data_IF_897335813296
#
_entry.id   IF_897335813296
#
_cell.length_a   1.000
_cell.length_b   1.000
_cell.length_c   1.000
_cell.angle_alpha   90.00
_cell.angle_beta   90.00
_cell.angle_gamma   90.00
#
_symmetry.space_group_name_H-M   'P 1'
#
loop_
_entity.id
_entity.type
_entity.pdbx_description
1 polymer ?
#
# COMPACT_ATOMS: atom_id res chain seq x y z
N UNK A 1 28.64 -50.09 -18.55
CA UNK A 1 27.80 -49.22 -19.22
C UNK A 1 26.53 -48.59 -18.50
N UNK A 2 26.02 -49.20 -17.26
CA UNK A 2 24.97 -48.84 -16.20
C UNK A 2 25.61 -48.08 -15.17
N UNK A 3 26.90 -47.98 -14.84
CA UNK A 3 26.75 -47.53 -13.62
C UNK A 3 27.45 -45.69 -14.39
N UNK A 4 28.35 -45.65 -15.48
CA UNK A 4 27.90 -43.95 -16.32
C UNK A 4 26.67 -43.75 -16.50
N UNK A 5 25.94 -44.07 -16.96
CA UNK A 5 24.69 -43.94 -17.39
C UNK A 5 23.99 -43.39 -15.56
N UNK A 6 24.13 -44.34 -14.72
CA UNK A 6 23.38 -43.37 -13.22
C UNK A 6 24.35 -42.48 -12.91
N UNK A 7 25.22 -42.22 -12.79
CA UNK A 7 26.14 -40.61 -12.24
C UNK A 7 25.68 -40.20 -13.43
N UNK A 8 25.98 -40.09 -14.85
CA UNK A 8 25.30 -39.01 -15.50
C UNK A 8 23.81 -38.30 -15.04
N UNK A 9 23.17 -39.51 -14.83
CA UNK A 9 21.18 -39.49 -14.78
C UNK A 9 21.48 -38.33 -13.20
N UNK A 10 22.38 -38.60 -12.16
CA UNK A 10 22.41 -37.99 -10.96
C UNK A 10 22.86 -36.52 -11.18
N UNK A 11 23.76 -36.71 -12.07
CA UNK A 11 24.06 -35.27 -12.41
C UNK A 11 23.24 -34.25 -12.72
N UNK A 12 22.91 -35.26 -13.55
CA UNK A 12 21.57 -33.76 -14.34
C UNK A 12 20.41 -33.96 -13.08
N UNK A 13 20.03 -34.87 -12.09
CA UNK A 13 18.83 -34.28 -11.94
C UNK A 13 19.88 -33.07 -10.22
N UNK A 14 20.96 -33.46 -9.79
CA UNK A 14 21.31 -32.15 -9.09
C UNK A 14 21.89 -31.16 -10.10
N UNK A 15 21.86 -30.93 -10.98
CA UNK A 15 22.50 -29.74 -11.98
C UNK A 15 20.34 -29.10 -11.97
N UNK A 16 19.43 -29.95 -11.64
CA UNK A 16 18.23 -29.35 -11.93
C UNK A 16 17.83 -28.44 -10.64
N UNK A 17 18.04 -29.40 -9.90
CA UNK A 17 17.93 -28.62 -8.79
C UNK A 17 18.25 -27.73 -7.97
N UNK A 18 19.62 -27.72 -8.45
CA UNK A 18 20.51 -26.45 -8.34
C UNK A 18 20.06 -25.12 -8.62
N UNK A 19 19.63 -25.56 -9.82
CA UNK A 19 18.85 -24.67 -11.27
C UNK A 19 17.68 -23.58 -10.42
N UNK A 20 16.72 -24.78 -10.15
CA UNK A 20 15.84 -24.29 -9.37
C UNK A 20 15.73 -23.86 -8.38
N UNK A 21 16.76 -24.01 -7.33
CA UNK A 21 17.18 -23.28 -6.16
C UNK A 21 17.50 -21.76 -6.30
N UNK A 22 18.48 -21.57 -7.52
CA UNK A 22 18.78 -20.36 -7.98
C UNK A 22 17.83 -19.42 -8.12
N UNK A 23 16.46 -20.10 -9.12
CA UNK A 23 15.05 -19.32 -9.83
C UNK A 23 14.58 -18.91 -8.29
N UNK A 24 14.57 -19.55 -7.28
CA UNK A 24 13.31 -19.77 -6.58
C UNK A 24 13.99 -18.11 -5.39
N UNK A 25 15.24 -18.43 -5.17
CA UNK A 25 16.38 -17.21 -4.45
C UNK A 25 16.50 -16.46 -5.40
N UNK A 26 16.01 -16.02 -7.08
CA UNK A 26 16.05 -14.69 -7.76
C UNK A 26 14.89 -14.57 -8.38
N UNK A 27 13.79 -15.32 -7.72
CA UNK A 27 12.16 -14.92 -8.53
C UNK A 27 12.01 -13.21 -8.08
N UNK A 28 12.50 -12.32 -6.65
CA UNK A 28 12.01 -11.13 -7.04
C UNK A 28 12.84 -10.31 -8.18
N UNK A 29 13.78 -10.66 -8.69
CA UNK A 29 14.71 -10.28 -9.59
C UNK A 29 14.05 -10.38 -11.24
N UNK A 30 13.71 -11.57 -11.18
CA UNK A 30 13.18 -12.56 -12.28
C UNK A 30 11.54 -11.70 -12.38
N UNK A 31 11.00 -11.55 -11.02
CA UNK A 31 9.66 -10.76 -11.47
C UNK A 31 9.98 -9.12 -12.04
N UNK A 32 10.86 -8.70 -11.24
CA UNK A 32 10.87 -7.01 -11.33
C UNK A 32 11.23 -7.01 -13.19
N UNK A 33 12.66 -7.88 -13.75
CA UNK A 33 12.62 -8.08 -14.89
C UNK A 33 11.77 -7.87 -15.96
N UNK A 34 11.00 -9.19 -15.47
CA UNK A 34 9.80 -9.70 -16.54
C UNK A 34 8.08 -8.76 -16.42
N UNK A 35 8.71 -7.64 -15.72
CA UNK A 35 7.65 -6.26 -15.80
C UNK A 35 7.97 -5.43 -16.41
N UNK A 36 9.50 -5.48 -16.11
CA UNK A 36 9.79 -4.05 -16.30
C UNK A 36 9.42 -3.53 -17.91
N UNK A 37 9.50 -2.68 -18.35
CA UNK A 37 8.63 -1.92 -19.93
C UNK A 37 10.12 -1.54 -19.98
N UNK A 38 10.70 -0.65 -19.09
CA UNK A 38 11.83 0.45 -19.34
C UNK A 38 11.06 2.06 -19.57
N UNK A 39 9.86 1.90 -19.98
CA UNK A 39 9.38 3.10 -20.24
C UNK A 39 8.06 3.52 -19.43
N UNK A 40 7.79 4.85 -19.61
CA UNK A 40 6.39 5.28 -19.12
C UNK A 40 5.56 4.81 -19.71
N UNK A 41 4.05 4.11 -19.09
CA UNK A 41 2.79 3.69 -19.68
C UNK A 41 2.54 4.76 -20.48
N UNK A 42 1.76 4.77 -21.63
CA UNK A 42 0.39 5.61 -22.14
C UNK A 42 0.00 6.14 -21.69
N UNK A 43 -0.99 7.13 -21.80
CA UNK A 43 -2.08 7.90 -21.11
C UNK A 43 -3.45 6.77 -21.48
N UNK A 44 -3.83 6.23 -20.73
CA UNK A 44 -5.74 5.93 -21.08
C UNK A 44 -6.30 6.85 -21.85
N UNK A 45 -7.11 7.02 -22.38
CA UNK A 45 -8.10 7.87 -22.95
C UNK A 45 -9.27 7.85 -21.70
N UNK A 46 -9.47 9.60 -22.01
CA UNK A 46 -10.64 9.85 -20.92
C UNK A 46 -11.81 9.33 -20.66
N UNK A 47 -12.69 8.69 -19.40
CA UNK A 47 -13.72 8.15 -19.96
C UNK A 47 -14.68 8.89 -18.66
N UNK A 48 -15.73 8.79 -18.52
CA UNK A 48 -16.94 9.93 -17.76
C UNK A 48 -16.64 8.95 -16.75
N UNK A 49 -16.05 9.80 -15.93
CA UNK A 49 -15.90 9.02 -14.13
C UNK A 49 -17.24 9.67 -13.32
N UNK A 50 -18.17 9.74 -13.83
CA UNK A 50 -19.66 9.75 -12.88
C UNK A 50 -20.05 11.19 -12.40
N UNK A 51 -21.17 11.31 -12.33
CA UNK A 51 -21.80 12.81 -12.00
C UNK A 51 -20.93 13.75 -10.80
N UNK A 52 -20.37 13.16 -9.68
CA UNK A 52 -19.99 13.26 -8.58
C UNK A 52 -17.95 13.87 -8.43
N UNK A 53 -17.88 13.36 -9.78
CA UNK A 53 -16.56 13.57 -10.39
C UNK A 53 -16.41 14.47 -11.34
N UNK A 54 -15.70 16.12 -10.68
CA UNK A 54 -14.93 16.52 -11.36
C UNK A 54 -13.64 16.57 -11.94
N UNK A 55 -13.30 16.70 -13.40
CA UNK A 55 -11.90 16.93 -13.98
C UNK A 55 -11.35 18.36 -13.31
N UNK A 56 -10.43 18.44 -12.89
CA UNK A 56 -9.47 19.17 -13.03
C UNK A 56 -8.83 20.08 -13.77
N UNK A 57 -7.74 19.06 -14.64
CA UNK A 57 -7.76 19.04 -15.81
C UNK A 57 -7.53 17.92 -16.93
N UNK A 58 -7.06 17.24 -17.74
CA UNK A 58 -6.47 16.48 -18.33
C UNK A 58 -5.97 15.06 -18.25
N UNK A 59 -5.39 15.02 -16.91
CA UNK A 59 -5.14 14.12 -15.86
C UNK A 59 -5.86 14.14 -14.61
N UNK A 60 -6.11 14.43 -13.90
CA UNK A 60 -6.56 14.92 -12.62
C UNK A 60 -8.04 14.87 -12.40
N UNK A 61 -8.77 14.01 -11.47
CA UNK A 61 -10.33 14.43 -11.25
C UNK A 61 -10.00 14.60 -9.40
N UNK A 62 -11.39 15.45 -9.26
CA UNK A 62 -11.78 15.16 -7.81
C UNK A 62 -12.96 14.65 -7.58
N UNK A 63 -13.15 14.35 -6.07
CA UNK A 63 -14.68 13.37 -5.48
C UNK A 63 -14.50 14.49 -4.58
N UNK A 64 -15.44 14.89 -3.49
CA UNK A 64 -15.23 15.22 -2.96
C UNK A 64 -16.08 14.06 -1.89
N UNK A 65 -15.59 13.51 -0.51
CA UNK A 65 -15.99 12.90 0.16
C UNK A 65 -16.86 13.31 1.30
N UNK A 66 -16.20 14.53 1.69
CA UNK A 66 -17.11 15.23 2.71
C UNK A 66 -16.12 17.02 2.17
N UNK A 67 -16.53 17.72 3.62
CA UNK A 67 -16.38 19.16 3.09
C UNK A 67 -14.65 19.25 3.29
N UNK A 68 -14.19 18.48 4.09
CA UNK A 68 -12.51 18.36 4.33
C UNK A 68 -12.17 17.40 4.09
N UNK A 69 -12.67 16.68 2.95
CA UNK A 69 -11.56 15.44 1.91
C UNK A 69 -12.29 15.24 0.87
N UNK A 70 -10.97 14.73 0.18
CA UNK A 70 -11.01 14.94 -1.10
C UNK A 70 -9.98 13.69 -1.84
N UNK A 71 -10.56 12.86 -2.67
CA UNK A 71 -9.96 12.09 -3.49
C UNK A 71 -9.84 12.70 -4.59
N UNK A 72 -8.04 12.46 -5.08
CA UNK A 72 -7.81 13.35 -6.34
C UNK A 72 -7.64 11.79 -7.20
N UNK A 73 -7.92 11.52 -8.07
CA UNK A 73 -7.63 10.47 -9.11
C UNK A 73 -7.01 10.94 -10.40
N UNK A 74 -6.20 9.49 -10.66
CA UNK A 74 -5.41 9.95 -11.55
C UNK A 74 -5.75 8.46 -12.82
N UNK A 75 -7.64 9.05 -13.26
CA UNK A 75 -8.12 7.61 -14.33
C UNK A 75 -7.61 7.79 -15.36
N UNK A 76 -6.47 8.41 -16.08
CA UNK A 76 -5.87 7.94 -17.02
C UNK A 76 -4.10 6.89 -17.56
N UNK A 77 -4.09 6.97 -15.68
CA UNK A 77 -2.85 5.97 -15.41
C UNK A 77 -3.20 4.68 -15.05
N UNK A 78 -2.60 4.00 -15.78
CA UNK A 78 -3.40 2.02 -16.00
C UNK A 78 -3.64 1.61 -14.63
N UNK A 79 -2.83 2.04 -13.62
CA UNK A 79 -3.39 1.04 -12.36
C UNK A 79 -4.42 2.09 -11.70
N UNK A 80 -4.99 3.21 -12.00
CA UNK A 80 -6.07 4.15 -11.50
C UNK A 80 -5.92 4.62 -10.46
N UNK A 81 -4.86 5.06 -9.69
CA UNK A 81 -4.40 5.73 -8.25
C UNK A 81 -5.29 6.79 -7.97
N UNK A 82 -5.23 6.66 -6.60
CA UNK A 82 -6.36 7.69 -5.61
C UNK A 82 -5.28 8.08 -4.88
N UNK A 83 -5.25 9.94 -4.30
CA UNK A 83 -4.30 10.05 -3.47
C UNK A 83 -5.58 11.40 -2.33
N UNK A 84 -5.25 10.96 -1.38
CA UNK A 84 -6.23 11.91 -0.27
C UNK A 84 -5.87 13.08 0.09
N UNK A 85 -6.43 14.21 -0.04
CA UNK A 85 -6.46 15.27 0.43
C UNK A 85 -7.68 15.65 1.77
N UNK A 86 -6.41 15.45 3.03
CA UNK A 86 -7.60 15.75 4.12
C UNK A 86 -7.24 16.94 5.08
N UNK A 87 -8.09 17.89 5.30
CA UNK A 87 -7.84 19.36 5.92
C UNK A 87 -8.56 18.79 7.47
N UNK A 88 -7.75 19.31 8.15
CA UNK A 88 -7.97 20.09 9.33
C UNK A 88 -7.87 21.62 9.58
N UNK A 89 -8.06 22.27 10.57
CA UNK A 89 -8.28 23.77 10.70
C UNK A 89 -6.88 24.78 10.76
N UNK A 90 -5.97 23.50 10.83
CA UNK A 90 -4.51 24.35 11.39
C UNK A 90 -3.23 23.87 9.89
N UNK A 91 -3.24 22.62 9.67
CA UNK A 91 -3.05 22.00 8.66
C UNK A 91 -3.50 21.14 7.71
N UNK A 92 -3.20 20.51 6.63
CA UNK A 92 -3.69 19.33 5.91
C UNK A 92 -2.82 18.29 5.23
N UNK A 93 -3.08 17.50 5.26
CA UNK A 93 -2.14 16.09 4.83
C UNK A 93 -2.73 15.64 3.21
N UNK A 94 -1.79 15.36 2.86
CA UNK A 94 -2.18 14.71 1.04
C UNK A 94 -1.10 13.78 1.75
N UNK A 95 -1.82 12.28 1.63
CA UNK A 95 -1.92 10.97 1.76
C UNK A 95 -1.90 10.29 0.24
N UNK A 96 -0.53 9.52 -0.26
CA UNK A 96 -0.81 9.40 -0.97
C UNK A 96 -0.32 10.79 -2.29
N UNK A 97 0.69 10.71 -3.15
CA UNK A 97 1.47 11.50 -4.62
C UNK A 97 0.94 11.10 -5.70
N UNK A 98 0.75 9.70 -5.84
CA UNK A 98 0.21 9.07 -6.94
C UNK A 98 1.73 9.24 -8.20
N UNK A 99 1.72 8.84 -9.11
CA UNK A 99 2.46 8.42 -10.22
C UNK A 99 3.89 9.65 -10.43
N UNK A 100 3.90 10.91 -10.60
CA UNK A 100 4.52 12.03 -10.80
C UNK A 100 4.20 12.01 -12.39
N UNK A 101 3.19 11.39 -13.17
CA UNK A 101 3.76 12.09 -14.56
C UNK A 101 3.08 13.38 -14.65
N UNK A 102 2.25 14.02 -14.00
CA UNK A 102 1.76 15.27 -13.79
C UNK A 102 1.83 15.82 -12.08
N UNK A 103 2.20 16.93 -12.23
CA UNK A 103 2.19 17.91 -10.73
C UNK A 103 1.11 17.49 -10.26
N UNK A 104 0.68 17.07 -8.82
CA UNK A 104 -0.37 17.04 -8.26
C UNK A 104 -0.72 18.30 -6.82
N UNK A 105 0.64 19.20 -6.66
CA UNK A 105 0.38 19.97 -5.89
C UNK A 105 -0.44 21.44 -6.58
N UNK A 106 -0.63 21.50 -8.16
CA UNK A 106 -1.74 22.38 -8.47
C UNK A 106 -3.56 21.73 -8.10
N UNK A 107 -3.58 20.81 -8.01
CA UNK A 107 -4.78 19.96 -7.35
C UNK A 107 -4.70 20.42 -6.16
N UNK A 108 -3.84 20.03 -5.13
CA UNK A 108 -3.96 20.55 -3.70
C UNK A 108 -3.98 21.75 -3.28
N UNK A 109 -3.14 22.85 -4.44
CA UNK A 109 -3.31 24.30 -3.90
C UNK A 109 -4.44 24.64 -4.74
N UNK A 110 -5.20 24.15 -5.15
CA UNK A 110 -6.61 24.77 -5.59
C UNK A 110 -7.53 24.47 -4.52
N UNK A 111 -7.26 23.39 -3.53
CA UNK A 111 -8.69 22.96 -2.39
C UNK A 111 -7.97 23.44 -1.08
N UNK A 112 -6.98 24.25 -0.85
CA UNK A 112 -6.58 24.49 0.37
C UNK A 112 -5.71 25.15 0.30
N UNK A 113 -5.48 26.73 1.22
CA UNK A 113 -4.27 27.55 1.79
C UNK A 113 -3.19 26.73 2.72
N UNK A 114 -3.63 25.61 3.26
CA UNK A 114 -3.02 25.58 4.40
C UNK A 114 -1.66 24.53 4.24
N UNK A 115 -1.00 24.99 5.73
CA UNK A 115 0.01 24.09 5.57
C UNK A 115 0.30 22.68 4.64
N UNK A 116 0.73 21.96 3.83
CA UNK A 116 0.87 20.49 3.66
C UNK A 116 1.78 19.89 4.02
N UNK A 117 1.71 18.39 4.70
CA UNK A 117 2.01 17.59 4.47
C UNK A 117 2.14 16.39 3.80
N UNK A 118 3.22 15.75 2.75
CA UNK A 118 2.75 14.48 2.43
C UNK A 118 3.00 13.51 3.09
N UNK A 119 2.08 12.60 3.17
CA UNK A 119 2.44 11.18 3.76
C UNK A 119 2.27 10.41 2.84
N UNK A 120 3.30 9.46 2.87
CA UNK A 120 3.26 7.75 2.02
C UNK A 120 2.35 6.79 2.74
N UNK A 121 1.04 6.12 1.73
CA UNK A 121 1.10 4.60 2.62
C UNK A 121 1.92 4.19 2.34
N UNK A 122 3.29 3.54 1.58
CA UNK A 122 4.30 3.18 1.60
C UNK A 122 5.38 3.73 0.21
N UNK A 123 6.39 2.68 -0.16
CA UNK A 123 7.25 3.29 -1.02
C UNK A 123 7.53 3.09 -2.48
N UNK A 124 6.12 2.46 -2.84
CA UNK A 124 6.36 1.96 -4.60
C UNK A 124 6.37 3.52 -5.03
N UNK A 125 6.32 3.35 -6.54
CA UNK A 125 6.88 4.76 -7.19
C UNK A 125 5.81 5.71 -7.70
N UNK A 126 4.57 4.47 -7.88
CA UNK A 126 3.06 5.15 -7.94
C UNK A 126 2.60 5.97 -6.98
N UNK A 127 3.12 5.74 -5.63
CA UNK A 127 2.41 6.61 -4.16
C UNK A 127 3.50 7.86 -3.91
N UNK A 128 4.58 7.63 -4.37
CA UNK A 128 5.14 8.90 -3.68
C UNK A 128 6.34 9.62 -5.63
N UNK A 129 5.43 9.43 -6.21
CA UNK A 129 5.85 10.06 -7.61
C UNK A 129 6.26 11.45 -7.46
N UNK A 130 5.26 12.07 -6.69
CA UNK A 130 5.21 14.02 -6.03
C UNK A 130 6.19 14.37 -5.22
N UNK A 131 6.47 13.43 -4.45
CA UNK A 131 7.27 13.72 -2.80
C UNK A 131 8.18 15.19 -3.18
N UNK A 132 9.23 15.13 -4.43
CA UNK A 132 9.56 16.50 -3.99
C UNK A 132 8.83 17.75 -4.50
N UNK A 133 7.61 17.54 -4.45
CA UNK A 133 6.88 18.83 -4.67
C UNK A 133 6.18 19.22 -3.59
N UNK A 134 6.53 18.74 -2.61
CA UNK A 134 6.01 18.73 -1.09
C UNK A 134 7.47 19.09 -0.44
N UNK A 135 6.87 20.45 0.57
CA UNK A 135 8.46 21.14 1.29
C UNK A 135 8.10 19.97 2.37
N UNK A 136 7.08 19.38 3.24
CA UNK A 136 7.04 18.36 4.74
C UNK A 136 6.52 17.07 3.94
N UNK A 137 7.69 15.99 4.19
CA UNK A 137 7.20 15.03 4.35
C UNK A 137 6.92 14.67 5.56
N UNK A 138 6.38 13.31 5.78
CA UNK A 138 6.04 13.00 7.42
C UNK A 138 6.56 11.22 7.03
N UNK A 139 7.33 10.14 7.14
CA UNK A 139 7.65 8.83 6.89
C UNK A 139 7.11 7.79 8.30
N UNK A 140 6.78 7.08 8.10
CA UNK A 140 6.37 5.85 9.12
C UNK A 140 7.96 5.69 10.03
N UNK A 141 7.78 5.64 11.26
CA UNK A 141 9.26 5.40 12.01
C UNK A 141 9.65 3.99 12.22
N UNK A 142 9.92 3.07 11.22
CA UNK A 142 10.25 1.49 11.02
C UNK A 142 11.60 2.03 11.15
N UNK A 143 12.47 0.91 12.39
CA UNK A 143 13.78 0.18 12.53
C UNK A 143 15.18 0.25 11.38
N UNK A 144 14.22 -0.73 10.31
CA UNK A 144 15.06 -0.77 8.79
C UNK A 144 15.06 0.92 7.83
N UNK A 145 14.24 1.70 8.15
CA UNK A 145 13.99 2.98 7.73
C UNK A 145 14.87 3.96 8.24
N UNK A 146 14.91 4.03 9.92
CA UNK A 146 15.99 4.46 10.66
C UNK A 146 17.59 5.13 10.38
N UNK A 147 17.59 3.40 10.37
CA UNK A 147 18.97 2.28 10.41
C UNK A 147 19.51 3.11 8.94
N UNK A 148 19.03 3.43 7.61
CA UNK A 148 18.90 4.15 6.74
C UNK A 148 19.52 5.12 6.26
N UNK A 149 18.50 6.48 7.06
CA UNK A 149 18.22 7.48 6.82
C UNK A 149 19.33 8.29 7.75
N UNK A 150 19.97 9.14 6.83
CA UNK A 150 21.21 9.95 7.14
C UNK A 150 20.74 11.55 6.84
N UNK A 151 20.97 12.49 7.49
CA UNK A 151 20.84 13.89 7.44
C UNK A 151 19.40 14.30 7.00
N UNK A 152 18.44 13.38 7.52
CA UNK A 152 17.16 13.32 7.26
C UNK A 152 16.97 12.93 5.75
N UNK A 153 17.77 11.90 4.97
CA UNK A 153 17.28 11.99 3.87
C UNK A 153 17.47 10.00 3.95
N UNK A 154 16.55 9.50 2.70
CA UNK A 154 16.36 7.93 3.12
C UNK A 154 16.48 7.90 1.51
N UNK A 155 18.11 7.11 1.31
CA UNK A 155 17.78 6.37 0.33
C UNK A 155 17.13 5.04 -0.51
N UNK A 156 16.27 5.19 -1.14
CA UNK A 156 15.28 3.80 -1.38
C UNK A 156 16.02 3.22 -2.65
N UNK A 157 15.60 1.47 -1.83
CA UNK A 157 15.95 0.39 -2.39
C UNK A 157 15.49 0.08 -3.41
N UNK A 158 16.01 -0.93 -4.83
CA UNK A 158 14.99 -1.35 -5.80
C UNK A 158 13.79 -1.64 -5.46
N UNK A 159 13.73 -2.51 -4.02
CA UNK A 159 12.63 -3.85 -3.94
C UNK A 159 11.78 -3.13 -2.85
N UNK A 160 12.13 -1.49 -2.50
CA UNK A 160 11.01 -0.77 -1.86
C UNK A 160 10.12 0.20 -2.79
N UNK A 161 11.22 0.56 -4.26
CA UNK A 161 10.52 1.56 -4.66
C UNK A 161 9.88 1.05 -6.08
N UNK A 162 10.22 -0.20 -6.29
CA UNK A 162 10.16 -0.60 -8.06
C UNK A 162 10.19 -0.30 -9.15
N UNK A 163 10.18 1.29 -9.30
CA UNK A 163 9.74 2.06 -10.33
C UNK A 163 10.61 1.87 -11.62
N UNK A 164 11.65 0.97 -11.25
CA UNK A 164 12.48 0.34 -12.89
C UNK A 164 11.69 -0.08 -13.57
N UNK A 165 10.46 -0.84 -13.23
CA UNK A 165 9.40 -1.36 -13.99
C UNK A 165 8.95 -0.44 -15.63
N UNK A 166 8.87 1.21 -14.92
CA UNK A 166 8.34 1.76 -15.57
C UNK A 166 9.32 3.08 -16.40
N UNK A 167 10.71 2.65 -15.48
CA UNK A 167 11.90 3.32 -15.89
C UNK A 167 11.85 4.85 -15.34
N UNK A 168 11.40 4.67 -14.01
CA UNK A 168 11.49 5.67 -13.35
C UNK A 168 13.00 5.23 -12.53
N UNK A 169 14.16 6.75 -11.83
CA UNK A 169 15.44 6.37 -11.30
C UNK A 169 14.94 6.34 -9.87
N UNK A 170 15.78 5.36 -8.94
CA UNK A 170 16.04 5.54 -7.43
C UNK A 170 15.48 6.98 -6.88
N UNK A 171 14.77 7.55 -6.09
CA UNK A 171 14.81 9.00 -5.51
C UNK A 171 15.60 8.60 -3.96
N UNK A 172 15.79 9.81 -3.71
CA UNK A 172 16.33 10.12 -2.16
C UNK A 172 15.63 11.06 -1.43
N UNK A 173 14.44 10.47 -0.52
CA UNK A 173 13.43 10.69 -0.23
C UNK A 173 13.82 11.76 1.21
N UNK A 174 13.59 13.05 0.77
CA UNK A 174 13.42 14.17 2.23
C UNK A 174 12.58 13.41 3.28
N UNK A 175 13.16 13.43 4.37
CA UNK A 175 11.99 13.35 5.74
C UNK A 175 12.36 14.42 6.72
N UNK A 176 10.77 15.17 6.77
CA UNK A 176 10.51 16.50 7.65
C UNK A 176 10.41 16.08 9.19
N UNK A 177 9.53 14.76 9.31
CA UNK A 177 9.07 14.26 10.52
C UNK A 177 8.78 12.31 10.47
N UNK A 178 9.29 12.07 11.25
CA UNK A 178 9.07 10.20 11.75
C UNK A 178 7.59 10.38 12.27
N UNK A 179 6.74 9.74 11.86
CA UNK A 179 6.09 8.98 12.40
C UNK A 179 5.67 7.94 13.09
N UNK A 180 5.42 7.88 14.29
CA UNK A 180 5.19 6.77 15.09
C UNK A 180 4.35 5.59 14.77
N UNK A 181 4.39 4.51 14.53
CA UNK A 181 3.05 3.42 14.95
C UNK A 181 2.30 3.67 15.51
N UNK A 182 0.83 4.10 15.33
CA UNK A 182 -0.26 4.04 16.03
C UNK A 182 -0.37 5.76 17.56
N UNK A 183 0.64 6.53 16.63
CA UNK A 183 0.48 7.92 17.03
C UNK A 183 -1.01 8.22 16.42
N UNK A 184 -1.11 9.76 17.29
CA UNK A 184 -2.07 10.45 16.31
C UNK A 184 -1.65 11.56 15.85
N UNK A 185 -2.18 12.19 14.86
CA UNK A 185 -1.50 13.25 14.09
C UNK A 185 -2.95 14.32 14.31
N UNK A 186 -2.28 15.56 14.90
CA UNK A 186 -3.35 16.39 15.37
C UNK A 186 -3.49 17.57 14.21
N UNK A 187 -4.34 17.84 13.59
CA UNK A 187 -4.22 18.71 12.21
C UNK A 187 -5.18 19.93 12.13
N UNK A 188 -5.27 20.37 14.03
CA UNK A 188 -6.20 21.26 14.69
C UNK A 188 -7.76 21.19 15.70
N UNK A 189 -8.38 20.16 14.39
CA UNK A 189 -9.97 19.92 15.35
C UNK A 189 -9.70 18.43 14.80
N UNK A 190 -9.34 17.67 14.37
CA UNK A 190 -9.33 16.86 13.39
C UNK A 190 -7.89 15.68 13.98
N UNK A 191 -7.79 14.57 13.79
CA UNK A 191 -6.88 13.74 14.76
C UNK A 191 -7.03 12.46 13.59
N UNK A 192 -5.65 11.90 12.87
CA UNK A 192 -5.65 10.78 12.08
C UNK A 192 -4.95 10.24 12.84
N UNK A 193 -5.15 8.69 13.15
CA UNK A 193 -4.34 7.63 13.70
C UNK A 193 -4.06 7.16 12.72
N UNK A 194 -2.32 7.04 12.86
CA UNK A 194 -1.52 6.01 12.48
C UNK A 194 -1.13 5.08 12.39
N UNK A 195 -2.35 4.31 11.53
CA UNK A 195 -2.20 2.46 11.67
C UNK A 195 -0.92 1.26 10.87
N UNK A 196 0.02 0.96 11.61
CA UNK A 196 0.82 0.28 10.51
C UNK A 196 -0.08 -1.34 10.25
N UNK A 197 -0.09 -0.83 9.18
CA UNK A 197 -1.21 -1.65 8.34
C UNK A 197 -0.24 -2.84 7.28
N UNK A 198 1.31 -3.10 7.17
CA UNK A 198 2.02 -3.79 6.55
C UNK A 198 1.17 -5.40 5.85
N UNK A 199 1.79 -5.79 5.15
CA UNK A 199 1.28 -6.84 4.17
C UNK A 199 1.81 -6.74 2.54
N UNK A 200 1.42 -5.40 2.24
CA UNK A 200 1.45 -5.54 0.46
C UNK A 200 3.04 -5.26 0.53
N UNK A 201 3.30 -4.22 1.88
CA UNK A 201 5.23 -3.93 1.84
C UNK A 201 5.35 -4.23 3.40
N UNK A 202 6.01 -3.94 3.84
CA UNK A 202 6.71 -3.97 4.95
C UNK A 202 6.61 -2.15 5.54
N UNK A 203 6.43 -1.19 4.94
CA UNK A 203 6.36 -0.09 5.42
C UNK A 203 5.18 0.33 5.29
N UNK A 204 4.22 -0.39 4.68
CA UNK A 204 2.78 0.33 5.00
C UNK A 204 2.10 0.45 5.78
N UNK A 205 1.55 1.64 5.53
CA UNK A 205 0.19 2.11 6.79
C UNK A 205 -0.98 2.68 6.47
N UNK A 206 -1.59 2.77 7.22
CA UNK A 206 -3.03 3.69 7.23
C UNK A 206 -2.79 4.73 8.15
N UNK A 207 -4.08 6.01 7.32
CA UNK A 207 -4.88 6.77 8.10
C UNK A 207 -6.25 6.60 8.94
N UNK A 208 -6.10 6.67 9.82
CA UNK A 208 -7.53 6.53 10.50
C UNK A 208 -8.36 7.58 11.06
N UNK A 209 -9.16 8.12 10.57
CA UNK A 209 -9.88 8.97 10.74
C UNK A 209 -11.02 8.81 12.22
N UNK A 210 -11.11 8.58 13.15
CA UNK A 210 -11.99 7.57 13.59
C UNK A 210 -13.51 8.36 14.08
N UNK A 211 -13.50 9.56 13.94
CA UNK A 211 -14.43 10.53 14.40
C UNK A 211 -15.40 10.58 12.61
N UNK A 212 -14.78 10.43 11.68
CA UNK A 212 -15.37 10.32 10.20
C UNK A 212 -15.93 8.77 9.92
N UNK A 213 -14.95 7.97 10.79
CA UNK A 213 -15.38 6.70 10.08
C UNK A 213 -14.54 6.17 8.88
N UNK A 214 -13.26 7.15 8.93
CA UNK A 214 -12.57 6.74 7.11
C UNK A 214 -11.56 6.45 7.67
N UNK A 215 -11.22 5.20 6.77
CA UNK A 215 -9.72 4.71 6.95
C UNK A 215 -9.17 4.50 5.40
N UNK A 216 -8.08 5.57 5.13
CA UNK A 216 -7.07 5.49 3.94
C UNK A 216 -6.37 4.62 3.94
N UNK A 217 -6.07 3.32 3.58
CA UNK A 217 -5.60 2.47 3.02
C UNK A 217 -4.09 2.03 1.96
N UNK A 218 -4.18 3.10 1.52
CA UNK A 218 -3.17 2.62 0.55
C UNK A 218 -3.49 1.27 -0.06
N UNK A 219 -2.17 0.76 -0.35
CA UNK A 219 -2.49 -0.58 -1.20
C UNK A 219 -2.93 -1.83 -0.08
N UNK A 220 -3.16 -1.81 1.56
CA UNK A 220 -3.43 -2.46 1.57
C UNK A 220 -4.92 -2.82 1.84
N UNK A 221 -5.75 -2.57 1.14
CA UNK A 221 -6.90 -3.15 0.74
C UNK A 221 -7.83 -1.58 -0.29
N UNK A 222 -8.12 -2.42 -1.30
CA UNK A 222 -8.79 -1.72 -2.33
C UNK A 222 -9.52 -2.40 -3.35
N UNK A 223 -10.74 -1.82 -3.66
CA UNK A 223 -11.25 -2.81 -5.15
C UNK A 223 -10.43 -3.26 -6.31
N UNK A 224 -10.08 -4.81 -6.35
CA UNK A 224 -9.39 -5.13 -7.75
C UNK A 224 -8.65 -6.28 -6.73
N UNK A 225 -7.35 -6.16 -7.56
CA UNK A 225 -6.15 -7.63 -6.97
C UNK A 225 -5.15 -6.62 -6.26
N UNK A 226 -5.20 -7.67 -4.83
CA UNK A 226 -4.08 -6.92 -3.87
C UNK A 226 -3.11 -7.63 -4.41
N UNK A 227 -2.02 -6.88 -4.33
CA UNK A 227 -0.61 -7.39 -4.39
C UNK A 227 0.62 -8.05 -2.98
N UNK A 228 -0.18 -9.26 -2.43
CA UNK A 228 0.63 -9.94 -1.61
C UNK A 228 2.05 -10.85 -2.12
N UNK A 229 2.65 -10.93 -3.27
CA UNK A 229 3.05 -11.27 -3.41
C UNK A 229 4.91 -10.51 -4.55
N UNK A 230 4.97 -9.41 -4.40
CA UNK A 230 5.95 -8.30 -4.97
C UNK A 230 6.55 -8.40 -3.46
N UNK A 231 8.10 -8.04 -3.68
CA UNK A 231 9.05 -8.01 -3.19
C UNK A 231 9.02 -7.11 -1.60
N UNK A 232 9.13 -7.55 -0.35
CA UNK A 232 8.79 -6.88 0.97
C UNK A 232 7.27 -7.64 1.28
N UNK A 233 6.78 -7.86 0.78
CA UNK A 233 5.30 -8.89 0.61
C UNK A 233 5.33 -9.80 2.02
N UNK A 234 4.41 -9.38 2.85
CA UNK A 234 4.51 -10.92 3.86
C UNK A 234 2.96 -10.78 4.26
N UNK A 235 2.32 -12.62 4.31
CA UNK A 235 1.50 -12.91 4.77
C UNK A 235 0.82 -12.69 6.31
N UNK A 236 2.19 -13.14 6.80
CA UNK A 236 1.57 -12.95 7.93
C UNK A 236 1.52 -11.32 8.69
N UNK A 237 2.48 -10.29 7.97
CA UNK A 237 2.22 -9.12 8.25
C UNK A 237 0.56 -8.64 7.76
N UNK A 238 0.27 -9.09 6.54
CA UNK A 238 -1.06 -8.93 5.66
C UNK A 238 -2.28 -8.95 7.09
N UNK A 239 -1.88 -10.13 7.72
CA UNK A 239 -3.03 -10.79 8.65
C UNK A 239 -2.92 -10.19 9.64
N UNK A 240 -1.78 -9.21 10.32
CA UNK A 240 -1.79 -8.37 11.65
C UNK A 240 -2.22 -6.94 10.91
N UNK A 241 -2.09 -6.49 10.09
CA UNK A 241 -2.69 -5.46 9.48
C UNK A 241 -4.39 -5.75 9.44
N UNK A 242 -4.66 -6.35 8.93
CA UNK A 242 -6.61 -7.36 8.68
C UNK A 242 -6.56 -6.88 10.43
N UNK A 243 -5.95 -7.36 11.54
CA UNK A 243 -6.56 -7.39 12.57
C UNK A 243 -6.08 -6.13 13.47
N UNK A 244 -4.99 -5.61 12.96
CA UNK A 244 -4.88 -4.03 13.63
C UNK A 244 -6.02 -3.28 13.35
N UNK A 245 -6.80 -3.13 12.06
CA UNK A 245 -7.72 -2.51 11.31
C UNK A 245 -8.79 -2.89 12.09
N UNK A 246 -9.45 -4.19 11.97
CA UNK A 246 -10.55 -4.61 12.86
C UNK A 246 -10.63 -4.20 14.35
N UNK A 247 -9.46 -4.39 15.00
CA UNK A 247 -9.42 -3.62 16.42
C UNK A 247 -9.74 -2.59 16.80
N UNK A 248 -9.56 -1.56 15.85
CA UNK A 248 -10.10 -0.02 16.01
C UNK A 248 -11.44 0.50 15.47
N UNK A 249 -11.67 -0.47 14.43
CA UNK A 249 -12.96 -0.16 13.77
C UNK A 249 -14.19 -0.03 14.53
N UNK A 250 -15.49 0.79 13.41
CA UNK A 250 -16.42 0.88 14.18
C UNK A 250 -17.38 0.47 13.37
N UNK A 251 -18.74 0.16 13.36
CA UNK A 251 -19.79 -0.43 12.55
C UNK A 251 -19.98 0.38 11.74
N UNK A 252 -19.41 1.59 10.99
CA UNK A 252 -19.68 2.58 10.07
C UNK A 252 -18.23 2.93 9.30
N UNK A 253 -17.11 2.23 9.37
CA UNK A 253 -15.78 2.18 8.69
C UNK A 253 -16.35 1.95 6.89
N UNK A 254 -15.69 3.55 6.81
CA UNK A 254 -15.85 3.33 5.09
C UNK A 254 -14.14 3.35 4.70
N UNK A 255 -13.76 2.07 4.13
CA UNK A 255 -12.51 2.30 3.37
C UNK A 255 -11.81 2.75 1.92
N UNK A 256 -11.06 3.50 1.95
CA UNK A 256 -10.87 4.42 0.66
C UNK A 256 -9.23 3.56 0.45
N UNK A 257 -9.22 3.13 -0.72
CA UNK A 257 -8.29 2.50 -1.29
C UNK A 257 -7.10 3.52 -2.46
N UNK A 258 -5.87 2.87 -2.68
CA UNK A 258 -5.21 3.94 -3.16
C UNK A 258 -5.16 3.50 -4.92
N UNK A 259 -6.10 2.36 -5.11
CA UNK A 259 -6.76 2.33 -6.53
C UNK A 259 -8.02 1.80 -6.95
N UNK A 260 -8.60 1.43 -8.07
CA UNK A 260 -9.68 1.21 -7.99
C UNK A 260 -9.79 0.02 -8.93
N UNK A 261 -10.79 -1.28 -8.86
CA UNK A 261 -11.29 -1.63 -10.65
C UNK A 261 -12.05 -0.61 -11.55
N UNK A 262 -12.65 -1.89 -12.15
CA UNK A 262 -13.52 -1.16 -13.32
C UNK A 262 -15.07 -0.02 -13.08
N UNK A 263 -15.04 0.24 -11.52
CA UNK A 263 -15.49 0.82 -11.02
C UNK A 263 -15.72 2.46 -11.17
N UNK A 264 -16.42 3.41 -10.90
CA UNK A 264 -16.26 4.93 -11.34
C UNK A 264 -16.14 5.67 -10.22
N UNK A 265 -15.84 6.39 -9.65
CA UNK A 265 -15.63 7.39 -8.75
C UNK A 265 -14.40 6.54 -7.31
N UNK A 266 -14.01 7.17 -6.38
CA UNK A 266 -13.66 6.63 -5.32
C UNK A 266 -13.27 5.36 -4.84
N UNK A 267 -12.45 4.82 -4.83
CA UNK A 267 -12.65 3.31 -4.14
C UNK A 267 -12.88 2.97 -3.35
N UNK A 268 -14.15 2.72 -2.83
CA UNK A 268 -14.99 2.93 -1.31
C UNK A 268 -15.24 1.46 -1.47
N UNK A 269 -14.76 0.77 0.13
CA UNK A 269 -15.14 -0.79 0.64
C UNK A 269 -15.66 -0.46 1.91
N UNK A 270 -15.91 -1.49 2.95
CA UNK A 270 -16.85 -1.59 4.32
C UNK A 270 -15.79 -2.19 5.13
N UNK A 271 -15.67 -2.17 5.91
CA UNK A 271 -15.21 -3.11 7.26
C UNK A 271 -15.82 -4.97 7.36
N UNK A 272 -17.22 -4.57 6.29
CA UNK A 272 -17.35 -6.24 5.56
C UNK A 272 -16.01 -6.67 4.97
N UNK A 273 -15.36 -5.93 4.47
CA UNK A 273 -14.40 -6.08 3.38
C UNK A 273 -13.10 -6.61 3.79
N UNK A 274 -13.04 -5.84 5.03
CA UNK A 274 -11.88 -6.06 6.14
C UNK A 274 -12.30 -7.50 7.04
N UNK A 275 -13.07 -7.32 7.18
CA UNK A 275 -13.25 -8.82 8.19
C UNK A 275 -13.11 -10.15 6.87
N UNK A 276 -13.56 -10.29 5.60
CA UNK A 276 -13.48 -10.92 5.01
C UNK A 276 -12.27 -11.36 4.32
N UNK A 277 -11.32 -10.06 4.42
CA UNK A 277 -9.73 -10.23 4.18
C UNK A 277 -9.35 -11.12 5.21
N UNK A 278 -9.36 -10.36 6.66
CA UNK A 278 -9.02 -11.13 7.70
C UNK A 278 -9.28 -12.95 7.84
N UNK A 279 -10.83 -13.32 7.48
CA UNK A 279 -11.15 -14.28 7.58
C UNK A 279 -10.44 -15.73 6.12
N UNK A 280 -9.87 -14.94 5.35
CA UNK A 280 -9.56 -15.52 4.23
C UNK A 280 -8.05 -15.79 4.45
N UNK A 281 -7.16 -14.99 5.38
CA UNK A 281 -5.95 -15.09 5.42
C UNK A 281 -5.89 -15.81 6.41
N UNK A 282 -6.91 -16.18 7.34
CA UNK A 282 -6.45 -17.33 8.69
C UNK A 282 -6.85 -18.70 7.58
N UNK A 283 -7.62 -18.67 6.78
CA UNK A 283 -8.05 -19.73 5.70
C UNK A 283 -6.98 -20.35 4.95
N UNK A 284 -6.45 -19.22 4.30
CA UNK A 284 -4.89 -19.59 3.74
C UNK A 284 -3.76 -20.04 4.72
N UNK A 285 -3.45 -19.34 5.63
CA UNK A 285 -2.59 -19.94 6.52
C UNK A 285 -2.87 -21.23 7.40
N UNK A 286 -3.87 -21.41 8.50
CA UNK A 286 -4.72 -23.28 8.25
C UNK A 286 -4.79 -23.96 6.78
N UNK A 287 -4.41 -23.72 5.08
CA UNK A 287 -4.80 -24.38 4.42
C UNK A 287 -6.18 -24.79 4.18
N UNK A 288 -7.01 -24.24 4.36
CA UNK A 288 -8.52 -24.76 4.14
C UNK A 288 -9.01 -24.48 2.92
N UNK A 289 -8.18 -22.82 2.53
CA UNK A 289 -8.36 -21.99 1.64
C UNK A 289 -7.35 -22.73 0.34
N UNK A 290 -8.48 -22.94 -0.97
CA UNK A 290 -7.22 -23.38 -1.96
C UNK A 290 -6.58 -22.33 -2.77
N UNK A 291 -5.71 -21.98 -3.48
CA UNK A 291 -5.65 -21.36 -4.76
C UNK A 291 -5.52 -21.34 -6.05
N UNK A 292 -5.91 -20.31 -7.10
CA UNK A 292 -5.88 -20.43 -8.14
C UNK A 292 -5.04 -20.12 -9.27
N UNK A 293 -4.52 -20.39 -10.32
CA UNK A 293 -3.32 -20.09 -10.81
C UNK A 293 -1.66 -21.01 -10.31
N UNK A 294 -0.70 -20.56 -10.65
CA UNK A 294 0.51 -21.21 -10.64
C UNK A 294 1.33 -20.11 -9.70
N UNK A 295 1.58 -18.72 -10.64
CA UNK A 295 2.36 -17.85 -9.60
C UNK A 295 1.98 -16.81 -10.76
N UNK A 296 1.55 -15.54 -9.52
CA UNK A 296 1.21 -15.56 -8.54
C UNK A 296 -0.09 -16.34 -8.54
N UNK A 297 -0.45 -17.27 -7.20
CA UNK A 297 -1.79 -17.51 -7.02
C UNK A 297 -2.36 -16.78 -6.23
N UNK A 298 -3.95 -17.00 -6.93
CA UNK A 298 -4.93 -16.08 -6.45
C UNK A 298 -5.91 -16.64 -5.59
N UNK A 299 -6.22 -15.64 -4.37
CA UNK A 299 -7.07 -16.09 -3.43
C UNK A 299 -8.52 -14.96 -3.60
N UNK A 300 -9.83 -15.51 -3.97
CA UNK A 300 -10.70 -15.02 -4.10
C UNK A 300 -11.60 -14.44 -2.50
N UNK A 301 -11.64 -13.38 -1.97
CA UNK A 301 -11.58 -12.43 -0.81
C UNK A 301 -13.42 -12.55 -0.99
N UNK A 302 -13.87 -11.58 -2.07
CA UNK A 302 -15.23 -10.94 -2.82
C UNK A 302 -15.46 -11.07 -3.62
N UNK A 303 -16.87 -10.84 -4.17
CA UNK A 303 -16.70 -9.82 -5.69
C UNK A 303 -15.57 -8.77 -6.59
N UNK A 304 -15.64 -8.30 -5.20
CA UNK A 304 -14.57 -7.25 -5.81
C UNK A 304 -13.43 -6.88 -5.42
N UNK A 305 -12.66 -8.38 -4.27
CA UNK A 305 -11.36 -7.98 -4.00
C UNK A 305 -10.76 -9.47 -4.01
N UNK A 306 -9.62 -9.75 -4.68
CA UNK A 306 -8.95 -10.73 -4.66
C UNK A 306 -7.49 -10.22 -4.29
N UNK A 307 -6.57 -11.34 -3.63
CA UNK A 307 -5.40 -11.52 -2.98
C UNK A 307 -4.56 -12.37 -4.32
N UNK A 308 -3.49 -11.36 -4.55
CA UNK A 308 -2.48 -12.29 -5.34
C UNK A 308 -1.72 -12.64 -4.07
N UNK A 309 -0.74 -14.00 -4.33
CA UNK A 309 0.06 -14.44 -3.32
C UNK A 309 1.07 -15.13 -3.58
N UNK A 310 2.25 -15.60 -3.60
CA UNK A 310 3.06 -16.66 -3.47
C UNK A 310 2.49 -17.84 -3.24
N UNK A 311 2.71 -19.11 -4.16
CA UNK A 311 2.29 -20.38 -3.57
C UNK A 311 3.13 -20.79 -2.26
N UNK A 312 1.80 -21.43 -1.76
CA UNK A 312 2.04 -22.06 -0.03
C UNK A 312 3.53 -22.09 0.71
N UNK A 313 3.85 -22.77 -0.64
CA UNK A 313 5.24 -23.20 0.21
C UNK A 313 6.37 -22.27 0.08
N UNK A 314 6.07 -20.71 -0.66
CA UNK A 314 7.16 -19.77 -0.23
C UNK A 314 6.65 -18.70 0.33
N UNK A 315 5.37 -18.80 0.94
CA UNK A 315 4.74 -17.71 1.95
C UNK A 315 5.29 -17.44 3.27
N UNK A 316 5.52 -16.38 3.73
CA UNK A 316 6.24 -16.24 4.84
C UNK A 316 4.91 -15.54 6.01
N UNK A 317 4.64 -16.64 7.27
CA UNK A 317 3.56 -16.05 7.90
C UNK A 317 4.16 -15.41 9.57
N UNK A 318 5.50 -15.37 9.47
CA UNK A 318 5.84 -14.30 10.49
C UNK A 318 5.48 -13.19 10.59
N UNK A 319 5.11 -12.06 11.63
CA UNK A 319 5.29 -11.03 10.93
C UNK A 319 6.54 -10.01 11.18
N UNK A 320 7.02 -9.12 10.51
CA UNK A 320 8.29 -8.68 10.92
C UNK A 320 8.38 -7.97 12.28
N UNK A 321 7.13 -7.08 12.31
CA UNK A 321 7.58 -6.11 13.28
C UNK A 321 6.25 -6.30 14.38
N UNK A 322 6.10 -7.23 15.59
CA UNK A 322 4.57 -8.06 15.70
C UNK A 322 4.10 -6.97 16.99
N UNK A 323 5.15 -6.32 17.93
CA UNK A 323 5.39 -5.77 18.50
C UNK A 323 4.42 -4.50 18.20
N UNK A 324 5.28 -4.16 17.11
CA UNK A 324 3.65 -2.81 16.39
C UNK A 324 2.43 -2.88 16.20
N UNK A 325 2.14 -4.08 16.69
CA UNK A 325 0.83 -4.59 16.24
C UNK A 325 -0.17 -3.93 17.59
N UNK A 326 -1.68 -2.83 17.33
CA UNK A 326 -2.02 -2.40 18.48
C UNK A 326 -2.82 -3.99 19.10
N UNK A 327 -2.69 -3.89 20.47
CA UNK A 327 -3.28 -4.73 21.07
C UNK A 327 -4.66 -4.25 21.56
N UNK A 328 -5.86 -5.13 21.30
CA UNK A 328 -7.01 -4.96 21.50
C UNK A 328 -7.39 -4.06 22.82
N UNK A 329 -6.44 -3.84 23.39
CA UNK A 329 -7.09 -3.13 25.57
C UNK A 329 -6.32 -1.78 25.36
N UNK A 330 -5.28 -1.39 24.30
CA UNK A 330 -4.64 -0.16 24.15
C UNK A 330 -5.42 1.25 23.89
N UNK A 331 -6.16 1.23 23.22
CA UNK A 331 -6.85 2.43 22.37
C UNK A 331 -7.88 2.74 23.39
N UNK A 332 -9.14 2.13 24.08
CA UNK A 332 -9.69 2.66 25.47
C UNK A 332 -9.17 3.11 26.47
N UNK A 333 -7.35 2.70 26.74
CA UNK A 333 -7.08 3.37 28.01
C UNK A 333 -6.44 5.12 27.92
N UNK A 334 -6.09 4.90 26.62
CA UNK A 334 -5.63 6.48 26.50
C UNK A 334 -6.70 7.51 25.64
N UNK A 335 -7.92 7.38 25.83
CA UNK A 335 -8.53 8.10 25.12
C UNK A 335 -9.58 8.59 26.65
N UNK A 336 -9.28 7.65 28.00
CA UNK A 336 -9.63 8.12 28.85
C UNK A 336 -9.17 9.17 29.91
N UNK A 337 -8.17 9.32 29.43
CA UNK A 337 -6.59 10.33 30.02
C UNK A 337 -7.23 11.59 30.07
N UNK A 338 -7.32 11.79 28.53
CA UNK A 338 -7.17 13.54 28.70
C UNK A 338 -8.77 13.93 28.46
N UNK A 339 -9.52 12.96 29.18
CA UNK A 339 -11.10 13.60 29.40
C UNK A 339 -11.40 13.97 31.17
N UNK A 340 -10.35 14.03 31.81
CA UNK A 340 -10.60 14.61 33.22
C UNK A 340 -9.75 15.75 33.42
#
# INVERSE_FOLDING_TARGET
>A
MGIIRLKTVVLIIASLLVLALIIVNQRANLLIYSMSSSELPELLEPKDEGEEVTWFDDYYTIQTIDERTFAIGEPRYYQLNFNYLILGDSRAIIFDAGTGQRDIRRVVESLTDLPITFIPPHLHYDHIGNEVVFEKTALVDLPHLRKRATDNKLPLTRFEHLGEVEGYSLPELKISEWLTPNETIDLGDRLLLVLYTPGHTQDSISLFDQEAGYLFSGDFLYPGQLYGFLPNSNMGDYLQGAQTIESVSGNRLRVFGAHRDDSIGVPELSLETVTKLQNTLNAIQSGTLKSNGTYPVTYKIDDRVELLSEPKWLQHWDPIYPELNLKSKSVTDNIAIESE
#
